data_IF_563600290911
#
_entry.id   IF_563600290911
#
_cell.length_a   1.000
_cell.length_b   1.000
_cell.length_c   1.000
_cell.angle_alpha   90.00
_cell.angle_beta   90.00
_cell.angle_gamma   90.00
#
_symmetry.space_group_name_H-M   'P 1'
#
loop_
_entity.id
_entity.type
_entity.pdbx_description
1 polymer ?
#
# COMPACT_ATOMS: atom_id res chain seq x y z
N UNK A 1 12.97 -16.53 16.19
CA UNK A 1 12.38 -15.13 16.14
C UNK A 1 12.48 -14.92 14.54
N UNK A 2 13.68 -15.17 13.56
CA UNK A 2 13.65 -15.00 12.09
C UNK A 2 11.98 -15.41 11.41
N UNK A 3 11.19 -16.48 11.93
CA UNK A 3 9.96 -16.96 11.26
C UNK A 3 8.98 -16.10 11.79
N UNK A 4 8.95 -15.40 12.70
CA UNK A 4 7.81 -14.52 12.78
C UNK A 4 7.93 -13.23 12.16
N UNK A 5 9.20 -12.73 11.97
CA UNK A 5 9.64 -11.91 11.08
C UNK A 5 9.37 -11.89 9.80
N UNK A 6 9.60 -13.29 8.95
CA UNK A 6 9.81 -13.44 7.53
C UNK A 6 8.12 -13.53 7.39
N UNK A 7 7.48 -13.89 8.03
CA UNK A 7 5.86 -14.18 8.12
C UNK A 7 5.16 -12.56 7.99
N UNK A 8 5.69 -11.72 8.66
CA UNK A 8 5.18 -10.15 9.23
C UNK A 8 5.57 -9.51 7.60
N UNK A 9 6.46 -10.19 6.68
CA UNK A 9 6.86 -9.35 5.65
C UNK A 9 6.44 -10.12 4.23
N UNK A 10 5.72 -11.13 4.59
CA UNK A 10 4.75 -12.18 3.47
C UNK A 10 3.34 -11.53 3.49
N UNK A 11 3.30 -11.22 4.79
CA UNK A 11 1.66 -10.68 5.43
C UNK A 11 1.55 -9.31 4.64
N UNK A 12 2.41 -8.39 5.24
CA UNK A 12 3.02 -7.14 4.79
C UNK A 12 2.59 -7.12 2.31
N UNK A 13 3.48 -7.73 2.24
CA UNK A 13 3.42 -7.83 0.43
C UNK A 13 1.91 -8.55 0.03
N UNK A 14 0.91 -9.46 0.56
CA UNK A 14 -0.29 -9.99 1.00
C UNK A 14 -0.97 -8.70 0.74
N UNK A 15 -0.65 -7.62 1.88
CA UNK A 15 -1.61 -7.08 2.08
C UNK A 15 -1.76 -5.23 1.23
N UNK A 16 -0.29 -5.38 0.41
CA UNK A 16 0.15 -4.49 -0.31
C UNK A 16 -0.78 -4.70 -1.96
N UNK A 17 -0.88 -6.24 -2.32
CA UNK A 17 -1.32 -6.82 -3.42
C UNK A 17 -2.63 -6.96 -3.31
N UNK A 18 -3.40 -6.84 -1.85
CA UNK A 18 -4.79 -6.77 -1.73
C UNK A 18 -5.34 -5.19 -1.80
N UNK A 19 -4.36 -3.93 -1.42
CA UNK A 19 -4.53 -3.09 -1.84
C UNK A 19 -4.51 -2.14 -3.60
N UNK A 20 -3.75 -2.72 -4.22
CA UNK A 20 -3.53 -2.79 -5.42
C UNK A 20 -4.83 -2.84 -6.33
N UNK A 21 -5.07 -4.53 -5.90
CA UNK A 21 -6.51 -4.50 -6.43
C UNK A 21 -7.59 -3.87 -6.17
N UNK A 22 -8.06 -3.85 -5.01
CA UNK A 22 -8.84 -2.42 -4.39
C UNK A 22 -8.71 -1.30 -5.45
N UNK A 23 -7.78 -0.59 -5.08
CA UNK A 23 -7.67 0.87 -6.29
C UNK A 23 -7.93 0.38 -7.79
N UNK A 24 -7.52 -1.11 -8.37
CA UNK A 24 -8.39 -1.81 -9.62
C UNK A 24 -9.75 -1.03 -9.71
N UNK A 25 -10.05 -2.14 -8.87
CA UNK A 25 -11.69 -1.91 -8.67
C UNK A 25 -12.25 -1.02 -8.60
N UNK A 26 -11.81 0.23 -7.84
CA UNK A 26 -12.47 1.93 -7.58
C UNK A 26 -12.07 2.15 -8.90
N UNK A 27 -11.42 2.21 -9.70
CA UNK A 27 -11.14 2.85 -11.10
C UNK A 27 -11.94 2.59 -11.59
N UNK A 28 -11.81 0.97 -12.31
CA UNK A 28 -13.51 0.69 -13.05
C UNK A 28 -14.82 0.82 -12.39
N UNK A 29 -15.17 0.96 -11.41
CA UNK A 29 -16.02 1.53 -10.54
C UNK A 29 -16.09 2.71 -11.27
N UNK A 30 -15.36 3.77 -11.02
CA UNK A 30 -15.48 5.16 -11.70
C UNK A 30 -15.81 5.40 -13.17
N UNK A 31 -14.61 4.62 -14.13
CA UNK A 31 -14.93 4.10 -15.81
C UNK A 31 -16.10 4.16 -15.99
N UNK A 32 -16.88 2.96 -14.90
CA UNK A 32 -18.67 2.51 -15.27
C UNK A 32 -19.91 3.66 -14.83
N UNK A 33 -19.50 4.24 -14.00
CA UNK A 33 -20.26 5.83 -13.22
C UNK A 33 -20.25 6.67 -14.68
N UNK A 34 -18.80 6.66 -15.23
CA UNK A 34 -18.76 7.78 -16.23
C UNK A 34 -19.32 7.26 -17.46
N UNK A 35 -19.22 6.17 -17.99
CA UNK A 35 -20.18 5.73 -19.08
C UNK A 35 -21.65 6.05 -18.83
N UNK A 36 -21.92 5.35 -17.52
CA UNK A 36 -23.35 5.70 -17.29
C UNK A 36 -23.53 6.75 -17.21
N UNK A 37 -23.35 8.19 -16.47
CA UNK A 37 -23.52 9.35 -16.76
C UNK A 37 -23.49 10.48 -18.20
N UNK A 38 -22.51 9.77 -18.90
CA UNK A 38 -22.47 9.92 -20.88
C UNK A 38 -24.21 9.44 -20.85
N UNK A 39 -24.24 7.84 -21.08
CA UNK A 39 -25.62 7.63 -21.38
C UNK A 39 -26.73 8.21 -21.26
N UNK A 40 -26.63 8.40 -19.61
CA UNK A 40 -27.91 9.21 -18.94
C UNK A 40 -28.40 10.27 -19.04
N UNK A 41 -27.02 11.69 -19.61
CA UNK A 41 -27.33 12.98 -19.84
C UNK A 41 -27.48 12.95 -21.31
N UNK A 42 -28.25 11.96 -22.10
CA UNK A 42 -28.87 12.30 -23.39
C UNK A 42 -30.39 12.50 -23.32
N UNK A 43 -30.71 11.68 -22.17
CA UNK A 43 -32.27 11.49 -21.69
C UNK A 43 -32.51 12.84 -20.24
N UNK A 44 -31.83 12.74 -19.65
CA UNK A 44 -31.77 13.81 -18.38
C UNK A 44 -31.81 15.09 -18.93
N UNK A 45 -33.54 15.67 -19.25
CA UNK A 45 -33.14 17.29 -19.07
C UNK A 45 -33.79 18.17 -18.05
N UNK A 46 -33.71 19.42 -17.53
CA UNK A 46 -34.45 19.75 -16.80
C UNK A 46 -34.09 19.69 -14.88
N UNK A 47 -34.44 19.96 -13.91
CA UNK A 47 -34.30 19.92 -12.75
C UNK A 47 -33.84 18.61 -12.37
N UNK A 48 -34.42 17.35 -12.65
CA UNK A 48 -33.72 16.54 -12.33
C UNK A 48 -32.14 15.90 -12.92
N UNK A 49 -31.80 16.12 -14.16
CA UNK A 49 -30.51 16.46 -14.69
C UNK A 49 -29.69 16.46 -14.05
N UNK A 50 -30.27 17.91 -13.20
CA UNK A 50 -28.83 18.83 -12.64
C UNK A 50 -28.94 17.87 -11.22
N UNK A 51 -29.77 17.73 -10.92
CA UNK A 51 -29.33 16.95 -9.10
C UNK A 51 -28.88 16.03 -9.62
N UNK A 52 -29.41 14.93 -10.72
CA UNK A 52 -28.67 13.61 -10.58
C UNK A 52 -26.98 14.32 -10.85
N UNK A 53 -26.69 15.20 -11.64
CA UNK A 53 -25.10 15.42 -11.62
C UNK A 53 -24.50 15.73 -10.56
N UNK A 54 -25.26 16.45 -9.62
CA UNK A 54 -25.05 16.55 -8.30
C UNK A 54 -24.47 15.07 -7.67
N UNK A 55 -25.28 14.73 -7.61
CA UNK A 55 -25.12 13.33 -7.09
C UNK A 55 -23.57 12.99 -7.43
N UNK A 56 -23.92 12.70 -8.79
CA UNK A 56 -22.81 11.93 -9.71
C UNK A 56 -21.13 12.50 -9.26
N UNK A 57 -21.48 13.58 -9.11
CA UNK A 57 -19.84 14.55 -8.58
C UNK A 57 -19.58 14.22 -7.53
N UNK A 58 -20.51 14.22 -6.72
CA UNK A 58 -20.19 13.96 -4.98
C UNK A 58 -19.75 12.42 -4.74
N UNK A 59 -20.19 11.54 -5.50
CA UNK A 59 -20.05 9.88 -5.79
C UNK A 59 -18.01 10.44 -6.77
N UNK A 60 -17.87 10.90 -7.06
CA UNK A 60 -17.22 10.73 -7.79
C UNK A 60 -15.73 11.26 -6.59
N UNK A 61 -15.93 12.65 -5.80
CA UNK A 61 -15.16 12.83 -4.86
C UNK A 61 -15.31 12.17 -3.60
N UNK A 62 -16.08 11.49 -3.30
CA UNK A 62 -15.81 10.26 -2.96
C UNK A 62 -14.69 9.19 -3.05
N UNK A 63 -14.71 8.60 -4.51
CA UNK A 63 -14.12 7.81 -5.02
C UNK A 63 -12.64 8.08 -5.08
N UNK A 64 -12.57 9.66 -5.02
CA UNK A 64 -11.10 9.92 -5.38
C UNK A 64 -10.49 10.15 -3.80
N UNK A 65 -11.53 10.55 -2.65
CA UNK A 65 -10.97 10.23 -1.43
C UNK A 65 -10.53 8.59 -1.26
N UNK A 66 -11.34 7.78 -1.57
CA UNK A 66 -10.98 5.97 -1.53
C UNK A 66 -9.25 5.62 -2.10
N UNK A 67 -9.85 6.70 -3.18
CA UNK A 67 -8.23 5.87 -4.18
C UNK A 67 -6.99 6.51 -3.56
N UNK A 68 -7.20 7.79 -2.75
CA UNK A 68 -6.37 8.46 -2.23
C UNK A 68 -5.94 7.73 -0.98
N UNK A 69 -6.65 7.57 -0.56
CA UNK A 69 -6.35 6.51 1.04
C UNK A 69 -5.87 5.31 0.73
N UNK A 70 -6.59 4.54 -0.21
CA UNK A 70 -6.07 3.15 -0.48
C UNK A 70 -4.22 3.17 -1.31
N UNK A 71 -4.05 4.25 -1.41
CA UNK A 71 -2.77 4.83 -2.40
C UNK A 71 -1.66 4.52 -1.28
N UNK A 72 -2.02 5.71 -0.39
CA UNK A 72 -1.65 5.84 0.93
C UNK A 72 -0.99 4.81 1.69
N UNK A 73 -2.23 3.64 1.60
CA UNK A 73 -1.84 2.46 2.46
C UNK A 73 -1.24 1.58 1.72
N UNK A 74 -0.75 1.59 0.66
CA UNK A 74 0.07 0.94 -0.31
C UNK A 74 1.74 1.66 0.12
N UNK A 75 1.79 3.00 -0.11
CA UNK A 75 3.47 3.55 0.02
C UNK A 75 3.25 3.31 1.73
N UNK A 76 2.76 3.54 2.56
CA UNK A 76 2.88 3.42 3.87
C UNK A 76 3.48 1.49 4.18
N UNK A 77 2.72 0.94 3.72
CA UNK A 77 2.86 -1.10 3.69
C UNK A 77 4.12 -1.12 3.20
N UNK A 78 4.47 -0.15 1.35
CA UNK A 78 5.90 -0.26 1.20
C UNK A 78 7.17 0.22 2.28
N UNK A 79 6.59 0.97 2.51
CA UNK A 79 7.83 1.73 3.10
C UNK A 79 8.47 1.08 4.51
N UNK A 80 7.28 0.39 5.01
CA UNK A 80 7.44 -0.46 6.10
C UNK A 80 8.19 -1.94 5.76
N UNK A 81 8.26 -2.23 4.63
CA UNK A 81 8.67 -3.61 3.86
C UNK A 81 10.40 -2.91 3.95
N UNK A 82 10.30 -1.68 3.27
CA UNK A 82 11.88 -0.93 3.39
C UNK A 82 12.73 -1.07 4.11
N UNK A 83 11.65 -0.16 5.57
CA UNK A 83 12.49 -0.21 6.54
C UNK A 83 12.65 -1.48 7.26
N UNK A 84 11.90 -2.82 7.11
CA UNK A 84 12.20 -3.92 8.28
C UNK A 84 13.27 -4.32 7.39
N UNK A 85 13.62 -4.61 5.90
CA UNK A 85 14.99 -4.87 5.40
C UNK A 85 15.97 -4.33 5.55
N UNK A 86 16.38 -2.71 5.73
CA UNK A 86 16.88 -2.79 6.20
C UNK A 86 17.67 -2.78 7.66
N UNK A 87 16.52 -2.94 8.65
CA UNK A 87 17.11 -3.21 9.86
C UNK A 87 17.43 -4.80 9.93
N UNK A 88 16.99 -5.74 9.36
CA UNK A 88 17.64 -7.07 8.99
C UNK A 88 19.19 -7.15 8.91
N UNK A 89 19.35 -6.38 7.56
CA UNK A 89 21.00 -5.73 7.42
C UNK A 89 21.62 -5.22 8.41
N UNK A 90 20.84 -4.18 8.82
CA UNK A 90 21.93 -3.87 9.69
C UNK A 90 22.02 -4.50 10.91
N UNK A 91 20.96 -5.35 11.17
CA UNK A 91 21.03 -6.25 12.84
C UNK A 91 22.17 -8.04 12.46
N UNK A 92 22.51 -7.93 10.86
CA UNK A 92 23.08 -9.16 10.53
C UNK A 92 24.84 -8.67 10.35
N UNK A 93 24.81 -7.39 9.76
CA UNK A 93 26.24 -6.65 9.89
C UNK A 93 26.67 -6.77 11.44
N UNK A 94 26.03 -6.32 12.43
CA UNK A 94 26.14 -5.57 13.65
C UNK A 94 26.61 -7.05 14.33
N UNK A 95 25.62 -7.96 14.06
CA UNK A 95 25.91 -9.38 14.51
C UNK A 95 27.38 -9.84 14.21
N UNK A 96 27.58 -9.63 12.88
CA UNK A 96 28.47 -10.48 11.99
C UNK A 96 29.60 -10.23 12.40
N UNK A 97 29.87 -8.45 12.83
CA UNK A 97 31.20 -7.62 13.55
C UNK A 97 31.33 -8.18 14.77
N UNK A 98 30.11 -8.16 16.04
CA UNK A 98 30.51 -8.91 17.05
C UNK A 98 30.84 -9.99 17.16
N UNK A 99 30.61 -10.98 16.11
CA UNK A 99 31.26 -12.28 15.86
C UNK A 99 32.33 -12.17 15.66
N UNK A 100 32.69 -11.44 14.82
CA UNK A 100 34.38 -10.92 13.99
C UNK A 100 35.20 -10.51 15.33
N UNK A 101 34.17 -9.39 16.18
CA UNK A 101 35.36 -9.05 17.20
C UNK A 101 35.80 -9.67 18.39
N UNK A 102 34.37 -10.97 18.55
CA UNK A 102 34.39 -11.92 19.72
C UNK A 102 35.59 -13.07 19.00
N UNK A 103 35.90 -13.21 18.53
CA UNK A 103 36.93 -14.07 17.54
C UNK A 103 37.90 -13.25 17.55
N UNK A 104 37.92 -12.26 17.75
CA UNK A 104 39.53 -11.60 17.51
C UNK A 104 39.88 -11.77 19.09
N UNK A 105 39.11 -11.14 19.70
CA UNK A 105 39.16 -11.53 21.53
C UNK A 105 39.49 -12.56 21.90
N UNK A 106 39.03 -13.39 21.42
CA UNK A 106 39.01 -14.70 22.02
C UNK A 106 40.26 -15.42 21.28
N UNK A 107 41.11 -15.05 20.04
CA UNK A 107 42.47 -15.10 19.39
C UNK A 107 43.20 -14.38 20.16
N UNK A 108 43.26 -13.32 20.78
CA UNK A 108 43.87 -12.59 21.54
C UNK A 108 44.22 -13.00 22.97
N UNK A 109 43.41 -14.42 23.56
CA UNK A 109 43.51 -14.66 25.11
C UNK A 109 44.13 -15.75 24.86
N UNK A 110 43.93 -16.75 23.75
CA UNK A 110 44.95 -18.22 23.80
C UNK A 110 46.20 -17.63 22.99
N UNK A 111 46.27 -16.24 22.76
CA UNK A 111 48.06 -16.16 22.28
C UNK A 111 48.74 -16.42 23.35
#
# INVERSE_FOLDING_TARGET
>A
MAGMQQSEAGATQNGIQALEQAFTGVQNCRQDVENMKFNLASGLKGSVGKEYRDLLQQWDEQAEIISINVRDMVETLTETLRTQGHTETTSNDSIRQAYSQSQSVFDALKG
#
